data_IF_213198336869
#
_entry.id   IF_213198336869
#
_cell.length_a   1.000
_cell.length_b   1.000
_cell.length_c   1.000
_cell.angle_alpha   90.00
_cell.angle_beta   90.00
_cell.angle_gamma   90.00
#
_symmetry.space_group_name_H-M   'P 1'
#
loop_
_entity.id
_entity.type
_entity.pdbx_description
1 polymer ?
#
# COMPACT_ATOMS: atom_id res chain seq x y z
N UNK A 1 34.81 -17.70 -8.02
CA UNK A 1 35.02 -18.00 -6.86
C UNK A 1 33.94 -17.54 -5.78
N UNK A 2 34.54 -16.65 -4.83
CA UNK A 2 33.63 -15.96 -3.84
C UNK A 2 32.79 -15.56 -4.34
N UNK A 3 31.89 -15.04 -5.20
CA UNK A 3 30.63 -15.00 -5.49
C UNK A 3 29.74 -15.62 -5.38
N UNK A 4 30.37 -17.09 -5.41
CA UNK A 4 29.88 -18.51 -6.10
C UNK A 4 29.48 -18.87 -4.59
N UNK A 5 30.58 -18.68 -4.07
CA UNK A 5 30.56 -19.18 -2.31
C UNK A 5 29.46 -18.84 -1.72
N UNK A 6 29.73 -17.20 -2.04
CA UNK A 6 28.73 -16.48 -0.97
C UNK A 6 27.46 -16.66 -1.86
N UNK A 7 26.94 -16.89 -2.48
CA UNK A 7 25.84 -16.97 -3.16
C UNK A 7 24.93 -18.41 -2.61
N UNK A 8 26.05 -19.13 -2.85
CA UNK A 8 25.31 -20.69 -1.71
C UNK A 8 25.09 -20.77 -0.56
N UNK A 9 26.23 -20.08 0.26
CA UNK A 9 26.11 -20.04 1.35
C UNK A 9 24.88 -18.81 2.33
N UNK A 10 24.68 -18.11 1.55
CA UNK A 10 23.37 -17.31 2.03
C UNK A 10 21.89 -17.82 1.57
N UNK A 11 22.05 -18.56 0.49
CA UNK A 11 20.98 -19.88 0.33
C UNK A 11 20.94 -20.87 1.30
N UNK A 12 21.92 -21.08 1.99
CA UNK A 12 21.97 -22.41 2.38
C UNK A 12 21.46 -21.70 4.27
N UNK A 13 21.70 -20.36 4.35
CA UNK A 13 21.78 -20.20 5.74
C UNK A 13 20.09 -19.79 5.78
N UNK A 14 19.44 -19.30 4.81
CA UNK A 14 17.98 -19.04 4.58
C UNK A 14 17.84 -19.93 4.78
N UNK A 15 17.47 -21.42 3.81
CA UNK A 15 17.27 -23.01 4.19
C UNK A 15 17.37 -23.02 5.68
N UNK A 16 18.53 -23.30 6.40
CA UNK A 16 18.52 -23.41 7.99
C UNK A 16 17.38 -22.20 9.07
N UNK A 17 17.48 -21.14 8.67
CA UNK A 17 16.58 -20.09 8.97
C UNK A 17 15.27 -20.67 9.37
N UNK A 18 14.86 -20.75 7.86
CA UNK A 18 13.45 -20.94 7.42
C UNK A 18 13.06 -22.63 8.22
N UNK A 19 14.36 -23.27 8.10
CA UNK A 19 14.11 -25.09 8.95
C UNK A 19 13.64 -24.54 10.15
N UNK A 20 14.55 -23.62 10.89
CA UNK A 20 14.35 -23.82 12.05
C UNK A 20 12.77 -23.06 12.58
N UNK A 21 12.87 -22.15 12.11
CA UNK A 21 11.69 -21.21 12.47
C UNK A 21 9.81 -21.98 12.14
N UNK A 22 10.13 -22.71 10.66
CA UNK A 22 9.10 -23.66 10.46
C UNK A 22 9.03 -24.94 11.62
N UNK A 23 10.35 -25.02 12.35
CA UNK A 23 9.89 -26.35 13.30
C UNK A 23 9.09 -25.99 14.67
N UNK A 24 9.88 -24.67 14.77
CA UNK A 24 9.55 -24.06 16.30
C UNK A 24 8.07 -23.79 16.02
N UNK A 25 7.67 -23.16 15.06
CA UNK A 25 6.03 -22.81 14.93
C UNK A 25 5.73 -24.20 14.56
N UNK A 26 5.79 -25.43 15.08
CA UNK A 26 5.25 -26.49 14.84
C UNK A 26 4.50 -26.79 13.86
N UNK A 27 5.17 -26.43 12.28
CA UNK A 27 4.61 -26.95 10.80
C UNK A 27 5.18 -28.46 10.76
N UNK A 28 6.41 -28.83 11.24
CA UNK A 28 6.67 -30.51 10.99
C UNK A 28 5.82 -31.28 11.78
N UNK A 29 4.40 -30.83 12.87
CA UNK A 29 3.85 -31.39 13.38
C UNK A 29 2.67 -32.07 12.05
N UNK A 30 2.31 -31.10 11.19
CA UNK A 30 1.27 -31.12 10.20
C UNK A 30 1.56 -31.74 9.52
N UNK A 31 3.13 -31.90 8.65
CA UNK A 31 3.51 -32.60 7.81
C UNK A 31 3.99 -33.90 7.40
N UNK A 32 3.46 -35.07 8.62
CA UNK A 32 3.68 -36.25 8.85
C UNK A 32 2.28 -37.39 7.87
N UNK A 33 1.39 -36.76 7.83
CA UNK A 33 0.10 -37.38 7.14
C UNK A 33 -0.49 -36.43 6.08
N UNK A 34 -0.44 -35.68 5.43
CA UNK A 34 -1.47 -35.13 4.56
C UNK A 34 -0.72 -33.77 3.75
N UNK A 35 -0.22 -34.03 2.78
CA UNK A 35 0.21 -33.33 1.49
C UNK A 35 -0.88 -32.09 1.60
N UNK A 36 -2.29 -32.38 1.33
CA UNK A 36 -3.33 -31.39 1.09
C UNK A 36 -3.54 -30.42 2.46
N UNK A 37 -3.14 -30.47 3.57
CA UNK A 37 -3.00 -30.29 4.85
C UNK A 37 -2.34 -29.26 5.01
N UNK A 38 -1.00 -29.40 4.56
CA UNK A 38 0.18 -28.45 4.30
C UNK A 38 0.08 -27.19 3.02
N UNK A 39 -0.97 -27.62 2.16
CA UNK A 39 -1.03 -26.85 1.12
C UNK A 39 -1.67 -25.69 1.54
N UNK A 40 -2.87 -26.33 2.15
CA UNK A 40 -4.06 -25.12 2.99
C UNK A 40 -3.27 -24.32 4.14
N UNK A 41 -2.34 -24.70 4.71
CA UNK A 41 -1.56 -24.23 5.91
C UNK A 41 -0.76 -23.31 4.93
N UNK A 42 -0.26 -23.44 4.26
CA UNK A 42 0.99 -22.89 3.40
C UNK A 42 0.38 -21.57 2.58
N UNK A 43 -1.20 -22.04 1.84
CA UNK A 43 -2.09 -20.93 1.45
C UNK A 43 -2.62 -19.87 2.58
N UNK A 44 -3.11 -20.29 3.83
CA UNK A 44 -3.59 -19.50 4.55
C UNK A 44 -2.38 -18.20 4.82
N UNK A 45 -1.56 -18.90 5.34
CA UNK A 45 -0.45 -18.28 6.01
C UNK A 45 -0.02 -17.35 5.16
N UNK A 46 0.32 -17.74 4.08
CA UNK A 46 0.82 -16.95 2.89
C UNK A 46 0.15 -15.26 2.09
N UNK A 47 -1.41 -16.17 2.51
CA UNK A 47 -2.51 -15.17 2.08
C UNK A 47 -3.22 -14.38 3.52
N UNK A 48 -2.80 -14.99 3.95
CA UNK A 48 -3.16 -14.07 5.41
C UNK A 48 -2.41 -12.25 5.55
N UNK A 49 -1.19 -13.27 5.50
CA UNK A 49 -0.29 -11.99 5.75
C UNK A 49 -0.54 -10.39 4.99
N UNK A 50 -0.67 -11.09 3.05
CA UNK A 50 -0.64 -9.97 2.23
C UNK A 50 -2.35 -9.66 2.44
N UNK A 51 -3.24 -10.28 2.74
CA UNK A 51 -4.92 -9.57 2.68
C UNK A 51 -4.63 -8.62 3.96
N UNK A 52 -4.48 -8.98 5.38
CA UNK A 52 -4.10 -8.41 6.24
C UNK A 52 -3.33 -7.09 5.85
N UNK A 53 -2.47 -7.35 4.95
CA UNK A 53 -1.42 -6.22 4.54
C UNK A 53 -2.40 -4.88 3.80
N UNK A 54 -3.19 -5.83 2.63
CA UNK A 54 -3.84 -4.71 2.28
C UNK A 54 -4.57 -3.66 2.84
N UNK A 55 -5.87 -4.81 4.16
CA UNK A 55 -6.84 -4.20 4.91
C UNK A 55 -6.09 -3.33 5.42
N UNK A 56 -5.05 -2.72 5.72
CA UNK A 56 -4.01 -1.87 7.04
C UNK A 56 -3.43 -0.75 6.13
N UNK A 57 -2.99 -1.37 5.01
CA UNK A 57 -2.46 -0.26 4.28
C UNK A 57 -2.79 0.85 4.01
N UNK A 58 -4.35 1.64 3.62
CA UNK A 58 -4.74 3.33 3.87
C UNK A 58 -4.49 3.69 5.42
N UNK A 59 -4.40 2.67 6.86
CA UNK A 59 -4.22 3.00 7.88
C UNK A 59 -2.73 3.47 7.96
N UNK A 60 -2.20 2.82 7.54
CA UNK A 60 -0.80 2.53 7.62
C UNK A 60 -0.16 4.10 6.92
N UNK A 61 -0.71 4.20 5.80
CA UNK A 61 0.01 5.61 4.60
C UNK A 61 -0.84 6.26 5.52
N UNK A 62 -2.21 6.73 6.41
CA UNK A 62 -2.12 7.93 6.52
C UNK A 62 -1.11 8.40 7.62
N UNK A 63 -0.75 7.51 8.86
CA UNK A 63 0.01 7.27 9.98
C UNK A 63 1.39 7.73 9.16
N UNK A 64 2.10 7.10 8.37
CA UNK A 64 3.11 7.24 7.88
C UNK A 64 3.62 8.43 7.05
N UNK A 65 2.55 9.02 6.42
CA UNK A 65 2.84 10.13 5.67
C UNK A 65 2.16 11.49 6.48
N UNK A 66 1.59 11.27 8.00
CA UNK A 66 0.85 12.20 8.48
C UNK A 66 -0.18 13.01 7.53
N UNK A 67 -0.88 12.04 6.75
CA UNK A 67 -1.88 13.06 5.54
C UNK A 67 -3.21 13.35 6.77
N UNK A 68 -3.59 14.62 5.96
CA UNK A 68 -3.96 14.97 6.81
C UNK A 68 -5.52 15.50 5.83
N UNK A 69 -7.01 14.73 6.29
CA UNK A 69 -8.17 14.78 5.20
C UNK A 69 -8.78 15.86 5.47
N UNK A 70 -8.64 16.04 4.34
CA UNK A 70 -9.91 17.46 4.42
C UNK A 70 -11.37 17.23 4.35
N UNK A 71 -12.29 17.12 5.70
CA UNK A 71 -13.30 17.18 5.85
C UNK A 71 -14.03 18.48 5.66
N UNK A 72 -13.66 19.96 5.15
CA UNK A 72 -14.14 21.15 5.38
C UNK A 72 -13.08 21.61 4.84
N UNK A 73 -13.07 22.24 3.25
CA UNK A 73 -12.00 22.87 2.80
C UNK A 73 -12.07 24.50 3.57
N UNK A 74 -10.86 24.62 3.48
CA UNK A 74 -10.12 25.85 4.50
C UNK A 74 -9.61 26.81 3.60
N UNK A 75 -9.32 25.72 2.51
CA UNK A 75 -8.73 27.22 0.90
C UNK A 75 -8.91 26.86 0.12
N UNK A 76 -8.44 27.66 -0.89
CA UNK A 76 -8.71 27.85 -2.68
C UNK A 76 -8.56 26.08 -3.10
N UNK A 77 -7.32 26.17 -2.74
CA UNK A 77 -6.41 25.48 -3.51
C UNK A 77 -7.33 23.73 -2.43
N UNK A 78 -7.57 23.70 -1.30
CA UNK A 78 -8.11 22.62 -0.88
C UNK A 78 -9.82 21.84 -1.57
N UNK A 79 -10.34 23.38 -1.92
CA UNK A 79 -12.01 23.21 -2.41
C UNK A 79 -11.95 22.63 -3.72
N UNK A 80 -10.75 23.37 -4.36
CA UNK A 80 -10.33 22.89 -6.11
C UNK A 80 -9.76 21.31 -6.30
N UNK A 81 -9.19 20.76 -5.44
CA UNK A 81 -8.28 19.83 -5.10
C UNK A 81 -9.85 18.52 -5.03
N UNK A 82 -10.44 18.86 -4.27
CA UNK A 82 -11.51 18.33 -3.73
C UNK A 82 -12.66 17.90 -4.72
N UNK A 83 -13.00 19.26 -5.48
CA UNK A 83 -13.93 19.23 -6.61
C UNK A 83 -13.05 18.39 -7.86
N UNK A 84 -12.07 18.33 -7.99
CA UNK A 84 -11.10 17.94 -8.95
C UNK A 84 -11.48 15.94 -8.88
N UNK A 85 -10.68 15.75 -7.94
CA UNK A 85 -10.95 14.17 -7.25
C UNK A 85 -12.64 13.89 -7.55
N UNK A 86 -13.32 14.59 -6.80
CA UNK A 86 -14.98 14.51 -7.47
C UNK A 86 -15.35 14.00 -8.68
N UNK A 87 -15.05 15.29 -9.72
CA UNK A 87 -14.82 14.98 -10.76
C UNK A 87 -14.10 13.68 -11.75
N UNK A 88 -13.09 13.70 -11.41
CA UNK A 88 -12.26 12.31 -11.80
C UNK A 88 -13.05 10.65 -10.68
N UNK A 89 -13.54 11.09 -10.02
CA UNK A 89 -13.92 9.78 -9.51
C UNK A 89 -15.32 10.03 -10.34
N UNK A 90 -16.40 10.79 -10.36
CA UNK A 90 -17.15 10.57 -11.24
C UNK A 90 -17.26 9.88 -12.96
N UNK A 91 -15.99 10.46 -13.50
CA UNK A 91 -15.69 9.99 -14.83
C UNK A 91 -15.52 8.59 -14.38
N UNK A 92 -14.28 8.30 -13.86
CA UNK A 92 -14.29 7.03 -13.65
C UNK A 92 -14.93 5.97 -12.93
N UNK A 93 -16.03 6.14 -13.04
CA UNK A 93 -17.55 5.17 -12.06
C UNK A 93 -17.12 4.56 -10.62
N UNK A 94 -16.27 5.35 -10.05
CA UNK A 94 -15.93 5.04 -8.58
C UNK A 94 -16.51 6.00 -7.45
N UNK A 95 -16.74 5.37 -6.06
CA UNK A 95 -17.17 6.07 -5.15
C UNK A 95 -16.12 7.37 -5.13
N UNK A 96 -16.19 8.18 -4.38
CA UNK A 96 -15.35 9.47 -4.21
C UNK A 96 -14.62 9.00 -2.98
N UNK A 97 -12.94 8.86 -3.17
CA UNK A 97 -12.55 8.87 -2.28
C UNK A 97 -11.84 9.56 -1.36
N UNK A 98 -11.43 8.94 -0.07
CA UNK A 98 -10.75 10.31 0.93
C UNK A 98 -10.11 11.15 0.07
N UNK A 99 -9.65 12.42 0.64
CA UNK A 99 -8.92 13.44 0.13
C UNK A 99 -8.04 13.62 0.95
N UNK A 100 -6.48 14.02 0.99
CA UNK A 100 -5.94 14.47 1.86
C UNK A 100 -4.96 15.28 1.60
N UNK A 101 -4.02 16.02 2.20
CA UNK A 101 -2.77 16.93 1.85
C UNK A 101 -1.75 16.23 2.76
N UNK A 102 -0.90 16.03 2.59
CA UNK A 102 0.32 15.56 3.64
C UNK A 102 1.64 16.87 3.52
N UNK A 103 2.47 16.97 4.89
CA UNK A 103 3.64 17.88 4.67
C UNK A 103 4.81 17.33 4.09
N UNK A 104 5.34 17.52 3.07
CA UNK A 104 5.90 16.87 2.14
C UNK A 104 6.48 18.13 1.00
N UNK A 105 7.78 18.28 1.09
CA UNK A 105 8.39 19.38 0.15
C UNK A 105 8.27 18.85 -1.41
N UNK A 106 8.53 17.50 -1.05
CA UNK A 106 9.26 16.56 -2.17
C UNK A 106 7.23 16.66 -3.07
N UNK A 107 7.19 16.56 -4.74
CA UNK A 107 6.09 16.39 -5.27
C UNK A 107 6.11 15.40 -5.68
N UNK A 108 4.97 14.71 -4.76
CA UNK A 108 4.18 13.42 -4.76
C UNK A 108 2.57 13.56 -4.86
N UNK A 109 2.20 12.32 -5.23
CA UNK A 109 0.49 12.08 -5.04
C UNK A 109 0.46 10.57 -4.64
N UNK A 110 -0.59 9.90 -4.45
CA UNK A 110 -0.56 8.30 -4.34
C UNK A 110 -1.82 8.04 -3.71
N UNK A 111 -2.19 6.89 -4.54
CA UNK A 111 -3.60 6.57 -4.10
C UNK A 111 -3.31 5.01 -3.32
N UNK A 112 -4.44 4.98 -2.61
CA UNK A 112 -4.12 3.62 -1.57
C UNK A 112 -5.47 3.41 -1.12
N UNK A 113 -5.86 2.03 -1.55
CA UNK A 113 -7.33 1.32 -0.49
C UNK A 113 -7.81 -0.28 -1.30
N UNK A 114 -8.09 -0.94 -0.10
CA UNK A 114 -8.71 -2.08 0.14
C UNK A 114 -9.64 -2.69 -0.96
N UNK A 115 -10.48 -1.49 -1.16
CA UNK A 115 -11.57 -1.34 -2.38
C UNK A 115 -11.13 0.12 -3.19
N UNK A 116 -11.74 -0.31 -4.37
CA UNK A 116 -12.17 0.74 -5.17
C UNK A 116 -13.19 1.96 -4.47
N UNK A 117 -14.21 1.39 -3.77
CA UNK A 117 -15.04 2.62 -2.89
C UNK A 117 -14.33 2.71 -1.56
N UNK A 118 -13.73 2.25 -0.75
CA UNK A 118 -12.95 2.90 -0.07
C UNK A 118 -11.15 3.22 0.24
N UNK A 119 -11.09 4.02 -0.51
CA UNK A 119 -9.68 4.21 -1.44
C UNK A 119 -9.65 5.80 -0.74
N UNK A 120 -8.44 5.99 -0.80
CA UNK A 120 -7.63 7.50 -0.15
C UNK A 120 -6.64 7.69 -1.36
N UNK A 121 -6.41 9.31 -1.69
CA UNK A 121 -5.95 9.91 -2.75
C UNK A 121 -5.16 11.02 -1.75
N UNK A 122 -3.99 10.85 -1.47
CA UNK A 122 -3.07 12.10 -0.60
C UNK A 122 -1.97 12.53 -1.46
N UNK A 123 -2.23 14.28 -1.53
CA UNK A 123 -1.17 15.00 -2.29
C UNK A 123 -0.28 15.44 -1.31
N UNK A 124 1.09 15.57 -1.80
CA UNK A 124 2.24 16.43 -0.75
C UNK A 124 2.16 17.88 -1.23
N UNK A 125 2.18 19.14 0.09
CA UNK A 125 1.85 20.20 0.16
C UNK A 125 2.90 20.94 -1.19
N UNK A 126 4.18 19.84 -2.03
CA UNK A 126 4.92 20.64 -2.31
C UNK A 126 4.51 20.29 -4.10
N UNK A 127 3.80 19.60 -4.32
CA UNK A 127 3.29 19.21 -5.11
C UNK A 127 1.98 20.36 -5.94
N UNK A 128 1.30 20.59 -4.70
CA UNK A 128 -0.07 21.73 -5.23
C UNK A 128 1.28 23.33 -5.38
N UNK A 129 2.33 23.38 -4.86
CA UNK A 129 2.86 24.42 -4.46
C UNK A 129 3.88 24.94 -5.97
N UNK A 130 4.12 23.58 -6.15
CA UNK A 130 5.18 23.81 -7.67
C UNK A 130 4.63 23.69 -8.52
N UNK A 131 3.68 22.72 -9.20
CA UNK A 131 2.64 22.94 -10.32
C UNK A 131 1.44 23.17 -10.37
N UNK A 132 1.40 24.24 -11.63
CA UNK A 132 -0.19 24.32 -12.28
C UNK A 132 -1.54 23.14 -12.33
N UNK A 133 -2.25 24.22 -11.37
CA UNK A 133 -3.50 23.33 -11.10
C UNK A 133 -3.77 21.94 -12.62
N UNK A 134 -3.64 22.23 -13.78
CA UNK A 134 -4.16 21.03 -14.88
C UNK A 134 -2.60 20.19 -15.00
N UNK A 135 -1.69 20.12 -14.91
CA UNK A 135 -0.45 19.23 -14.35
C UNK A 135 -0.94 18.31 -12.98
N UNK A 136 -1.45 18.99 -12.25
CA UNK A 136 -1.84 17.93 -10.88
C UNK A 136 -2.75 17.37 -11.12
N UNK A 137 -3.89 18.06 -11.85
CA UNK A 137 -5.26 17.50 -12.10
C UNK A 137 -4.13 15.76 -13.16
N UNK A 138 -3.48 16.26 -14.13
CA UNK A 138 -3.10 15.02 -14.82
C UNK A 138 -2.66 13.58 -13.91
N UNK A 139 -1.72 14.23 -13.16
CA UNK A 139 -1.05 13.48 -12.10
C UNK A 139 -2.65 12.59 -11.13
N UNK A 140 -3.26 13.39 -10.76
CA UNK A 140 -4.76 13.05 -10.18
C UNK A 140 -5.88 12.39 -11.17
N UNK A 141 -5.50 12.21 -12.06
CA UNK A 141 -6.39 11.58 -13.25
C UNK A 141 -5.64 10.03 -13.35
N UNK A 142 -4.24 10.08 -13.11
CA UNK A 142 -3.21 8.52 -13.08
C UNK A 142 -3.63 8.14 -12.16
N UNK A 143 -3.63 8.84 -11.10
CA UNK A 143 -3.97 8.11 -9.73
C UNK A 143 -5.18 7.67 -9.14
N UNK A 144 -6.12 7.73 -10.05
CA UNK A 144 -7.24 7.24 -9.90
C UNK A 144 -8.11 6.67 -11.12
#
# INVERSE_FOLDING_TARGET
MMRIFLFLATNLAVLVVAGITLKLLGVDRFTGQNHGSLLVFCAVFGFAGSLVSLFISKWMAKMSTRTEIISQPRTRHEQWLLQTVEQLSRDAGIKMPEVGIFPAYEANAFATGWNKNDALVAVSQGLLERFSPDEVKAVLAHEI
#
